data_IF_905962185864
#
_entry.id   IF_905962185864
#
_cell.length_a   1.000
_cell.length_b   1.000
_cell.length_c   1.000
_cell.angle_alpha   90.00
_cell.angle_beta   90.00
_cell.angle_gamma   90.00
#
_symmetry.space_group_name_H-M   'P 1'
#
loop_
_entity.id
_entity.type
_entity.pdbx_description
1 polymer ?
#
# COMPACT_ATOMS: atom_id res chain seq x y z
N UNK A 1 9.13 17.66 -9.99
CA UNK A 1 8.31 16.86 -9.76
C UNK A 1 8.90 16.25 -8.16
N UNK A 2 8.67 16.63 -7.10
CA UNK A 2 8.60 16.06 -5.54
C UNK A 2 8.88 14.11 -5.60
N UNK A 3 10.63 14.18 -5.37
CA UNK A 3 10.28 12.29 -5.26
C UNK A 3 11.03 12.59 -3.24
N UNK A 4 9.74 12.46 -2.77
CA UNK A 4 10.38 12.82 -1.14
C UNK A 4 10.48 11.46 -1.03
N UNK A 5 11.97 10.83 -0.34
CA UNK A 5 11.96 9.64 0.60
C UNK A 5 11.45 9.43 1.74
N UNK A 6 11.25 7.88 1.85
CA UNK A 6 10.26 7.34 3.67
C UNK A 6 10.52 8.30 4.70
N UNK A 7 11.94 8.31 4.71
CA UNK A 7 12.69 8.17 5.59
C UNK A 7 12.49 9.98 5.98
N UNK A 8 12.33 10.96 5.18
CA UNK A 8 11.97 12.03 5.41
C UNK A 8 10.76 13.16 5.17
N UNK A 9 9.97 11.98 4.49
CA UNK A 9 8.64 12.55 4.56
C UNK A 9 8.06 13.35 5.38
N UNK A 10 8.19 14.00 6.38
CA UNK A 10 7.71 14.27 7.01
C UNK A 10 8.20 15.93 6.83
N UNK A 11 9.83 16.17 6.43
CA UNK A 11 10.67 17.42 6.15
C UNK A 11 10.40 17.80 5.03
N UNK A 12 10.27 16.48 3.68
CA UNK A 12 10.37 16.81 2.68
C UNK A 12 8.92 17.72 2.48
N UNK A 13 7.78 16.95 2.90
CA UNK A 13 6.46 17.11 2.88
C UNK A 13 6.13 18.92 3.56
N UNK A 14 6.85 19.10 4.36
CA UNK A 14 7.12 20.66 4.96
C UNK A 14 7.93 21.64 3.98
N UNK A 15 8.55 21.18 3.27
CA UNK A 15 9.28 21.68 2.26
C UNK A 15 7.89 22.21 1.25
N UNK A 16 7.61 20.98 1.03
CA UNK A 16 6.65 21.04 -0.23
C UNK A 16 5.27 22.05 0.29
N UNK A 17 4.88 21.91 1.23
CA UNK A 17 3.58 22.85 1.69
C UNK A 17 3.90 24.61 1.43
N UNK A 18 5.56 24.69 1.74
CA UNK A 18 5.94 26.12 1.72
C UNK A 18 6.11 26.26 0.13
N UNK A 19 6.51 25.74 -0.92
CA UNK A 19 6.37 25.80 -2.12
C UNK A 19 4.76 26.10 -2.85
N UNK A 20 4.09 25.07 -1.67
CA UNK A 20 2.78 24.99 -2.42
C UNK A 20 1.94 26.66 -1.51
N UNK A 21 2.63 27.13 -0.92
CA UNK A 21 2.16 28.73 -0.60
C UNK A 21 2.65 29.80 -1.33
N UNK A 22 3.47 29.49 -2.05
CA UNK A 22 4.19 30.55 -3.03
C UNK A 22 3.58 30.54 -4.35
N UNK A 23 2.54 29.47 -4.24
CA UNK A 23 1.90 29.03 -5.69
C UNK A 23 2.67 28.38 -6.90
N UNK A 24 3.71 28.28 -6.35
CA UNK A 24 4.34 26.98 -7.21
C UNK A 24 3.93 25.75 -7.79
N UNK A 25 3.69 25.20 -9.01
CA UNK A 25 3.45 24.37 -9.33
C UNK A 25 3.59 22.94 -8.80
N UNK A 26 3.01 21.89 -8.56
CA UNK A 26 3.83 20.52 -8.04
C UNK A 26 3.10 19.29 -8.88
N UNK A 27 3.98 18.57 -9.28
CA UNK A 27 3.17 17.51 -9.80
C UNK A 27 2.12 16.26 -9.05
N UNK A 28 2.66 16.14 -7.67
CA UNK A 28 1.94 15.67 -6.37
C UNK A 28 1.80 16.85 -5.20
N UNK A 29 0.53 16.66 -4.67
CA UNK A 29 0.18 17.71 -3.57
C UNK A 29 1.04 16.94 -2.60
N UNK A 30 1.42 18.01 -1.44
CA UNK A 30 1.99 17.33 -0.01
C UNK A 30 0.87 16.67 0.68
N UNK A 31 -0.54 17.16 0.62
CA UNK A 31 -1.69 16.22 1.21
C UNK A 31 -1.73 15.18 0.07
N UNK A 32 -1.74 15.15 -0.67
CA UNK A 32 -1.52 13.59 -1.88
C UNK A 32 -0.50 12.63 -1.31
N UNK A 33 0.71 13.16 -1.11
CA UNK A 33 2.12 12.34 -0.63
C UNK A 33 1.76 11.82 0.53
N UNK A 34 1.14 12.90 1.75
CA UNK A 34 0.95 12.20 2.98
C UNK A 34 -0.45 10.87 3.20
N UNK A 35 -1.70 11.17 2.56
CA UNK A 35 -2.93 10.30 2.75
C UNK A 35 -2.08 8.88 1.51
N UNK A 36 -1.33 8.92 0.59
CA UNK A 36 -0.99 8.03 0.06
C UNK A 36 0.38 7.35 0.87
N UNK A 37 1.19 8.14 1.76
CA UNK A 37 2.13 7.19 2.41
C UNK A 37 1.37 6.49 3.83
N UNK A 38 0.60 7.16 4.55
CA UNK A 38 0.01 6.31 5.31
C UNK A 38 -1.02 5.26 4.98
N UNK A 39 -1.16 3.87 5.08
CA UNK A 39 -1.78 2.56 4.61
C UNK A 39 -3.03 2.66 4.87
N UNK A 40 -3.83 3.08 6.48
CA UNK A 40 -4.94 3.03 7.03
C UNK A 40 -5.66 4.13 5.99
N UNK A 41 -5.17 5.38 6.17
CA UNK A 41 -5.65 6.43 4.89
C UNK A 41 -6.24 6.12 4.27
N UNK A 42 -4.65 5.21 3.25
CA UNK A 42 -4.96 5.40 1.91
C UNK A 42 -6.45 4.75 1.59
N UNK A 43 -6.50 3.14 2.37
CA UNK A 43 -6.81 2.18 2.43
C UNK A 43 -8.95 2.75 3.04
N UNK A 44 -8.83 3.76 3.73
CA UNK A 44 -10.04 4.57 3.76
C UNK A 44 -10.44 5.22 2.98
N UNK A 45 -9.66 5.74 2.01
CA UNK A 45 -10.15 6.95 0.58
C UNK A 45 -10.31 5.92 -0.18
N UNK A 46 -9.86 4.68 -0.58
CA UNK A 46 -9.66 3.92 -1.35
C UNK A 46 -11.02 3.08 -1.44
N UNK A 47 -11.63 2.75 0.02
CA UNK A 47 -12.93 1.80 0.01
C UNK A 47 -14.28 2.87 0.06
N UNK A 48 -13.74 4.23 0.60
CA UNK A 48 -15.21 5.39 0.81
C UNK A 48 -15.46 5.25 -1.14
N UNK A 49 -14.21 5.15 -1.66
CA UNK A 49 -14.74 6.10 -3.16
C UNK A 49 -14.60 4.14 -4.34
N UNK A 50 -15.15 3.31 -3.72
CA UNK A 50 -15.47 2.14 -3.84
C UNK A 50 -14.42 1.19 -5.08
N UNK A 51 -12.99 1.21 -5.09
CA UNK A 51 -11.99 0.95 -5.51
C UNK A 51 -11.54 0.26 -5.23
N UNK A 52 -11.85 -1.32 -5.79
CA UNK A 52 -11.40 -3.16 -5.00
C UNK A 52 -10.37 -2.50 -4.50
N UNK A 53 -10.31 -3.20 -3.00
CA UNK A 53 -8.74 -3.40 -2.45
C UNK A 53 -9.09 -4.70 -1.78
N UNK A 54 -8.03 -5.59 -1.00
CA UNK A 54 -8.26 -6.82 0.10
C UNK A 54 -8.76 -5.90 1.17
N UNK A 55 -9.76 -6.54 1.72
CA UNK A 55 -10.37 -6.49 3.05
C UNK A 55 -9.48 -6.41 4.40
N UNK A 56 -9.61 -5.57 4.72
CA UNK A 56 -8.56 -4.62 5.73
C UNK A 56 -9.13 -4.05 7.62
N UNK A 57 -8.28 -4.62 8.29
CA UNK A 57 -8.86 -4.14 9.60
C UNK A 57 -7.84 -3.74 9.98
N UNK A 58 -8.24 -2.87 11.11
CA UNK A 58 -7.10 -2.18 11.96
C UNK A 58 -7.23 -2.56 12.76
N UNK A 59 -5.98 -2.85 13.62
CA UNK A 59 -5.98 -3.49 15.20
C UNK A 59 -4.63 -2.42 15.94
N UNK A 60 -5.13 -2.53 17.10
CA UNK A 60 -4.42 -1.56 18.86
C UNK A 60 -4.73 -2.21 19.61
N UNK A 61 -5.59 -3.49 19.93
CA UNK A 61 -5.52 -4.30 21.06
C UNK A 61 -5.76 -5.87 20.37
N UNK A 62 -5.02 -6.49 21.64
CA UNK A 62 -4.92 -7.72 21.72
C UNK A 62 -6.25 -8.45 21.42
N UNK A 63 -7.26 -7.86 21.84
CA UNK A 63 -8.54 -8.62 21.85
C UNK A 63 -9.09 -8.79 20.67
N UNK A 64 -8.81 -7.78 20.04
CA UNK A 64 -9.47 -7.51 18.17
C UNK A 64 -8.67 -8.20 17.82
N UNK A 65 -7.82 -9.25 17.53
CA UNK A 65 -7.00 -9.97 16.39
C UNK A 65 -8.03 -11.17 15.85
N UNK A 66 -8.54 -11.98 16.55
CA UNK A 66 -9.51 -12.75 15.94
C UNK A 66 -10.50 -12.11 15.35
N UNK A 67 -11.40 -11.36 15.60
CA UNK A 67 -12.37 -10.34 15.06
C UNK A 67 -11.61 -9.78 14.13
N UNK A 68 -10.87 -9.04 13.78
CA UNK A 68 -10.53 -8.64 12.99
C UNK A 68 -10.04 -9.30 11.83
N UNK A 69 -9.47 -10.81 12.29
CA UNK A 69 -9.20 -11.90 10.99
C UNK A 69 -10.13 -12.51 10.38
N UNK A 70 -11.16 -12.79 11.72
CA UNK A 70 -12.93 -12.95 10.98
C UNK A 70 -13.55 -12.08 9.66
N UNK A 71 -13.39 -10.73 10.04
CA UNK A 71 -13.88 -9.68 9.47
C UNK A 71 -13.13 -9.73 8.08
N UNK A 72 -11.89 -10.04 7.79
CA UNK A 72 -10.54 -9.74 6.49
C UNK A 72 -11.07 -11.29 5.97
N UNK A 73 -11.81 -12.76 6.22
CA UNK A 73 -12.23 -13.97 5.78
C UNK A 73 -11.46 -14.59 6.25
N UNK A 74 -10.59 -14.41 7.44
CA UNK A 74 -10.18 -15.55 7.92
C UNK A 74 -8.82 -15.86 7.52
N UNK A 75 -8.28 -17.04 8.05
CA UNK A 75 -6.56 -17.21 7.71
C UNK A 75 -6.30 -17.77 6.14
N UNK A 76 -5.54 -17.47 5.75
CA UNK A 76 -4.18 -16.79 6.56
C UNK A 76 -4.45 -15.24 5.99
N UNK A 77 -3.56 -14.71 6.81
CA UNK A 77 -3.73 -13.12 6.91
C UNK A 77 -2.51 -12.58 6.19
N UNK A 78 -2.76 -11.17 5.78
CA UNK A 78 -1.20 -10.85 5.43
C UNK A 78 -1.04 -9.50 6.99
N UNK A 79 0.13 -9.42 8.08
CA UNK A 79 -0.01 -8.58 9.02
C UNK A 79 0.92 -7.17 8.43
N UNK A 80 0.35 -6.16 8.37
CA UNK A 80 1.28 -5.06 7.77
C UNK A 80 1.25 -4.19 8.97
N UNK A 81 2.31 -3.29 9.40
CA UNK A 81 2.72 -2.10 9.94
C UNK A 81 1.84 -0.76 9.28
N UNK A 82 1.52 -0.03 9.73
CA UNK A 82 0.88 1.23 9.34
C UNK A 82 1.47 1.65 8.48
N UNK A 83 2.79 2.09 9.22
CA UNK A 83 4.19 3.08 8.45
C UNK A 83 4.73 2.11 7.99
N UNK A 84 5.70 2.21 6.87
CA UNK A 84 6.94 1.35 6.13
C UNK A 84 6.91 1.33 4.65
N UNK A 85 7.82 0.88 4.05
CA UNK A 85 8.13 0.56 2.48
C UNK A 85 8.85 -0.55 1.92
N UNK A 86 8.75 -0.56 0.71
CA UNK A 86 9.68 -1.74 0.31
C UNK A 86 9.29 -3.16 0.83
N UNK A 87 7.88 -3.52 1.07
CA UNK A 87 7.78 -4.82 1.81
C UNK A 87 7.98 -4.82 3.29
N UNK A 88 8.74 -4.32 4.08
CA UNK A 88 9.30 -4.27 5.24
C UNK A 88 8.04 -4.14 6.02
N UNK A 89 7.83 -5.04 6.99
CA UNK A 89 7.01 -4.93 7.99
C UNK A 89 5.61 -5.24 7.55
N UNK A 90 5.77 -6.11 6.52
CA UNK A 90 5.23 -6.69 5.49
C UNK A 90 4.69 -8.47 6.47
N UNK A 91 4.06 -8.81 6.84
CA UNK A 91 4.09 -10.73 7.00
C UNK A 91 2.94 -11.47 6.58
N UNK A 92 2.94 -12.38 6.50
CA UNK A 92 2.07 -13.56 6.05
C UNK A 92 1.90 -14.64 6.88
N UNK A 93 0.66 -14.81 7.53
CA UNK A 93 0.60 -15.31 8.56
C UNK A 93 -0.50 -16.34 8.42
N UNK A 94 -0.28 -17.87 9.06
CA UNK A 94 -1.10 -18.65 8.78
C UNK A 94 -2.08 -19.27 9.66
N UNK A 95 -1.78 -18.97 10.92
CA UNK A 95 -2.31 -19.48 12.40
C UNK A 95 -2.91 -17.97 13.27
N UNK A 96 -3.58 -18.28 13.89
CA UNK A 96 -3.94 -17.28 14.61
C UNK A 96 -3.17 -16.91 15.80
N UNK A 97 -2.30 -18.30 15.90
CA UNK A 97 -1.15 -18.14 17.43
C UNK A 97 0.11 -17.66 16.68
N UNK A 98 0.47 -17.47 15.42
CA UNK A 98 1.48 -16.47 14.73
C UNK A 98 1.05 -15.57 14.57
N UNK A 99 0.17 -15.49 14.02
CA UNK A 99 -1.07 -14.03 14.29
C UNK A 99 -0.72 -13.39 15.82
N UNK A 100 -1.27 -13.71 16.61
CA UNK A 100 -1.13 -12.94 18.09
C UNK A 100 0.25 -12.48 18.56
N UNK A 101 1.47 -13.18 17.94
CA UNK A 101 2.59 -13.54 18.69
C UNK A 101 3.54 -12.41 18.14
N UNK A 102 2.62 -11.92 16.46
CA UNK A 102 3.54 -11.05 15.66
C UNK A 102 2.92 -9.27 16.27
N UNK A 103 1.68 -9.84 15.98
CA UNK A 103 0.90 -8.21 16.74
C UNK A 103 1.04 -7.81 17.89
N UNK A 104 1.55 -8.69 19.19
CA UNK A 104 1.53 -8.29 20.61
C UNK A 104 2.74 -7.82 20.73
N UNK A 105 4.00 -8.16 19.49
CA UNK A 105 5.49 -8.00 20.04
C UNK A 105 5.33 -6.29 18.80
N UNK A 106 4.40 -6.34 17.71
CA UNK A 106 4.32 -5.03 17.25
C UNK A 106 3.69 -3.68 17.87
N UNK A 107 2.76 -4.21 18.23
CA UNK A 107 1.66 -3.23 19.67
C UNK A 107 2.89 -2.43 20.83
N UNK A 108 3.32 -3.82 21.55
CA UNK A 108 4.65 -3.29 22.34
C UNK A 108 5.58 -1.85 21.80
N UNK A 109 5.89 -2.57 20.65
CA UNK A 109 6.70 -1.04 20.05
C UNK A 109 5.95 0.54 20.05
N UNK A 110 4.90 0.26 20.29
CA UNK A 110 3.54 1.33 20.21
C UNK A 110 3.08 1.33 18.39
N UNK A 111 3.34 0.61 17.78
CA UNK A 111 2.71 0.14 16.16
C UNK A 111 1.70 -0.46 16.24
N UNK A 112 0.66 0.38 15.61
CA UNK A 112 -0.47 -0.48 15.08
C UNK A 112 -0.47 -0.93 13.88
N UNK A 113 -1.09 -1.89 13.64
CA UNK A 113 -1.02 -2.79 12.88
C UNK A 113 -2.40 -2.53 11.59
N UNK A 114 -1.92 -3.27 10.34
CA UNK A 114 -3.53 -3.49 9.46
C UNK A 114 -3.61 -5.32 9.29
N UNK A 115 -4.35 -5.99 9.82
CA UNK A 115 -5.04 -6.94 9.61
C UNK A 115 -5.64 -7.33 8.16
N UNK A 116 -4.76 -7.59 6.72
CA UNK A 116 -5.56 -7.67 5.52
C UNK A 116 -5.69 -9.13 5.05
N UNK A 117 -6.74 -9.09 4.38
CA UNK A 117 -6.77 -10.57 3.46
C UNK A 117 -5.65 -10.64 2.59
N UNK A 118 -5.36 -11.71 2.45
CA UNK A 118 -4.77 -12.62 1.53
C UNK A 118 -4.81 -12.80 0.54
N UNK A 119 -4.55 -12.07 -0.67
CA UNK A 119 -4.96 -12.72 -1.77
C UNK A 119 -4.19 -13.96 -2.62
N UNK A 120 -4.60 -15.28 -2.76
CA UNK A 120 -3.80 -16.28 -2.97
C UNK A 120 -3.29 -16.43 -4.38
N UNK A 121 -4.24 -16.14 -5.26
CA UNK A 121 -3.84 -16.04 -6.95
C UNK A 121 -2.89 -14.95 -7.18
N UNK A 122 -3.00 -13.63 -6.31
CA UNK A 122 -1.53 -12.88 -6.23
C UNK A 122 -0.52 -13.21 -5.92
N UNK A 123 -0.05 -14.36 -5.45
CA UNK A 123 1.10 -15.19 -4.27
C UNK A 123 2.78 -14.48 -5.27
N UNK A 124 2.94 -13.99 -4.72
CA UNK A 124 4.37 -13.67 -5.06
C UNK A 124 4.42 -12.53 -6.50
N UNK A 125 2.84 -12.23 -6.91
CA UNK A 125 2.90 -11.68 -8.23
C UNK A 125 1.86 -10.33 -7.95
N UNK A 126 2.40 -9.06 -8.93
CA UNK A 126 1.74 -7.93 -8.91
C UNK A 126 1.95 -7.54 -10.25
N UNK A 127 0.89 -6.58 -10.55
CA UNK A 127 0.65 -5.46 -11.54
C UNK A 127 1.22 -3.84 -11.31
N UNK A 128 2.30 -3.91 -11.59
CA UNK A 128 2.62 -1.99 -11.46
C UNK A 128 2.04 -1.27 -12.44
N UNK A 129 1.12 -0.12 -12.53
CA UNK A 129 0.63 0.57 -13.17
C UNK A 129 1.79 2.13 -12.78
N UNK A 130 2.09 2.85 -13.62
CA UNK A 130 2.87 4.03 -13.15
C UNK A 130 1.65 5.17 -14.13
N UNK A 131 0.97 5.94 -13.44
CA UNK A 131 -0.10 6.91 -13.64
C UNK A 131 0.79 8.30 -13.87
N UNK A 132 0.45 8.84 -14.92
CA UNK A 132 1.21 10.34 -14.79
C UNK A 132 -0.31 11.39 -15.84
N UNK A 133 -0.68 12.48 -15.21
CA UNK A 133 -2.18 13.38 -15.65
C UNK A 133 -3.06 12.31 -15.96
N UNK A 134 -3.61 11.19 -15.18
CA UNK A 134 -4.71 10.93 -14.71
C UNK A 134 -4.83 9.51 -15.92
N UNK A 135 -3.54 9.04 -16.93
CA UNK A 135 -3.24 8.11 -17.79
C UNK A 135 -2.01 7.04 -16.78
N UNK A 136 -2.56 5.91 -17.53
CA UNK A 136 -1.37 4.72 -17.17
C UNK A 136 -0.47 4.93 -18.45
N UNK A 137 0.92 5.42 -18.12
CA UNK A 137 2.02 5.69 -19.21
C UNK A 137 2.90 4.48 -18.87
N UNK A 138 3.12 3.49 -18.29
CA UNK A 138 3.84 2.66 -18.62
C UNK A 138 3.00 1.33 -17.33
N UNK A 139 3.45 -0.29 -17.64
CA UNK A 139 2.62 -0.94 -16.77
C UNK A 139 3.70 -2.52 -16.59
N UNK A 140 3.96 -3.06 -15.97
CA UNK A 140 5.23 -3.98 -14.76
C UNK A 140 4.32 -5.02 -14.57
N UNK A 141 4.72 -6.19 -14.90
CA UNK A 141 4.12 -6.99 -13.83
C UNK A 141 5.53 -7.68 -12.81
N UNK A 142 5.53 -7.64 -11.71
CA UNK A 142 6.46 -8.27 -10.94
C UNK A 142 6.25 -9.41 -10.51
N UNK A 143 7.28 -10.36 -9.88
CA UNK A 143 7.38 -11.45 -9.87
C UNK A 143 8.57 -12.30 -8.87
N UNK A 144 8.03 -12.45 -7.73
CA UNK A 144 8.54 -12.70 -6.70
C UNK A 144 9.67 -13.88 -6.76
N UNK A 145 11.04 -14.12 -6.40
CA UNK A 145 11.73 -15.62 -6.94
C UNK A 145 11.47 -16.71 -5.25
N UNK A 146 11.20 -17.86 -5.41
CA UNK A 146 10.90 -19.07 -4.59
C UNK A 146 9.58 -18.82 -4.17
N UNK A 147 9.89 -19.08 -2.74
CA UNK A 147 8.53 -19.31 -1.75
C UNK A 147 8.19 -17.69 -0.91
N UNK A 148 8.86 -16.49 -1.83
CA UNK A 148 8.53 -14.99 -1.35
C UNK A 148 7.10 -15.08 -1.77
N UNK A 149 6.27 -14.23 -0.92
CA UNK A 149 4.85 -14.13 -0.96
C UNK A 149 4.90 -12.29 -1.70
N UNK A 150 6.04 -11.64 -1.28
CA UNK A 150 6.08 -10.37 -1.66
C UNK A 150 6.68 -9.98 -3.06
N UNK A 151 6.27 -9.19 -3.50
CA UNK A 151 6.56 -8.97 -4.97
C UNK A 151 7.47 -8.36 -5.81
N UNK A 152 7.96 -7.19 -4.57
CA UNK A 152 9.08 -6.46 -4.12
C UNK A 152 10.25 -6.33 -5.73
N UNK A 153 10.59 -5.80 -6.23
CA UNK A 153 11.70 -5.93 -7.00
C UNK A 153 13.13 -5.76 -5.95
N UNK A 154 13.34 -5.36 -5.09
CA UNK A 154 14.32 -5.32 -3.92
C UNK A 154 14.32 -6.94 -3.40
N UNK A 155 13.62 -7.56 -3.05
CA UNK A 155 13.69 -8.85 -3.36
C UNK A 155 14.05 -9.91 -4.48
N UNK A 156 15.04 -9.69 -4.95
CA UNK A 156 15.14 -10.16 -6.06
C UNK A 156 14.19 -10.72 -7.01
N UNK A 157 13.15 -10.35 -7.16
CA UNK A 157 12.02 -10.64 -8.12
C UNK A 157 12.37 -10.40 -9.78
N UNK A 158 11.50 -10.62 -10.50
CA UNK A 158 11.94 -10.26 -11.62
C UNK A 158 10.18 -9.16 -12.13
N UNK A 159 11.16 -8.90 -13.46
CA UNK A 159 10.28 -7.65 -13.65
C UNK A 159 9.86 -7.82 -15.05
N UNK A 160 8.81 -7.76 -15.71
CA UNK A 160 8.28 -7.56 -17.14
C UNK A 160 7.38 -6.72 -17.57
N UNK A 161 7.35 -6.03 -18.85
CA UNK A 161 6.55 -4.83 -19.52
C UNK A 161 5.52 -5.98 -19.35
N UNK A 162 4.29 -5.24 -19.45
CA UNK A 162 2.91 -5.89 -20.08
C UNK A 162 1.98 -4.83 -20.17
N UNK A 163 0.75 -5.31 -21.17
CA UNK A 163 0.25 -4.47 -21.14
C UNK A 163 -0.82 -4.60 -20.08
N UNK A 164 -1.66 -3.94 -19.74
CA UNK A 164 -3.18 -3.43 -18.72
C UNK A 164 -4.36 -3.65 -19.77
N UNK A 165 -5.24 -4.19 -19.38
CA UNK A 165 -6.61 -4.17 -19.97
C UNK A 165 -6.88 -2.79 -19.05
N UNK A 166 -8.43 -2.35 -19.65
CA UNK A 166 -8.56 -1.09 -19.67
C UNK A 166 -9.67 -0.98 -18.43
N UNK A 167 -9.94 -2.06 -17.66
CA UNK A 167 -10.57 -2.37 -16.51
C UNK A 167 -9.89 -1.70 -15.15
N UNK A 168 -8.31 -2.59 -15.38
CA UNK A 168 -7.42 -2.45 -14.42
C UNK A 168 -6.79 -1.08 -14.73
N UNK A 169 -6.69 -0.32 -15.69
CA UNK A 169 -6.01 1.07 -16.03
C UNK A 169 -7.08 1.73 -15.55
N UNK A 170 -8.37 1.89 -15.82
CA UNK A 170 -9.74 2.48 -14.87
C UNK A 170 -9.13 2.67 -13.29
N UNK A 171 -9.37 1.50 -12.84
CA UNK A 171 -8.94 0.83 -11.39
C UNK A 171 -7.87 1.82 -10.97
N UNK A 172 -6.60 1.83 -11.26
CA UNK A 172 -5.61 2.79 -11.21
C UNK A 172 -5.40 3.90 -11.32
N UNK A 173 -6.31 4.31 -12.12
CA UNK A 173 -6.57 5.85 -12.82
C UNK A 173 -6.92 6.96 -11.62
N UNK A 174 -8.71 5.77 -11.11
CA UNK A 174 -8.89 6.74 -10.11
C UNK A 174 -8.63 6.20 -8.90
N UNK A 175 -7.66 5.38 -8.41
CA UNK A 175 -6.66 5.50 -7.35
C UNK A 175 -5.92 6.44 -7.19
N UNK A 176 -5.39 6.83 -8.21
CA UNK A 176 -4.24 7.95 -8.05
C UNK A 176 -5.40 9.14 -7.85
N UNK A 177 -6.35 9.57 -8.79
CA UNK A 177 -7.13 11.08 -8.83
C UNK A 177 -7.86 11.08 -7.27
N UNK A 178 -8.22 9.81 -6.72
CA UNK A 178 -8.59 9.84 -5.52
C UNK A 178 -8.03 10.26 -4.10
N UNK A 179 -6.66 10.05 -4.30
CA UNK A 179 -6.10 10.47 -3.51
C UNK A 179 -4.89 11.43 -3.96
N UNK A 180 -5.48 12.33 -4.88
CA UNK A 180 -5.01 13.68 -5.20
C UNK A 180 -2.79 13.29 -5.63
N UNK A 181 -3.09 12.36 -6.34
CA UNK A 181 -2.03 12.26 -7.17
C UNK A 181 -1.79 12.15 -8.72
N UNK A 182 -1.22 13.10 -9.12
CA UNK A 182 -0.75 13.68 -10.79
C UNK A 182 0.30 12.34 -11.32
N UNK A 183 0.85 11.98 -10.18
CA UNK A 183 2.26 10.82 -10.72
C UNK A 183 2.36 9.64 -9.55
N UNK A 184 2.09 8.58 -9.67
CA UNK A 184 1.89 7.76 -9.09
C UNK A 184 2.52 6.15 -9.27
N UNK A 185 2.63 5.43 -8.87
CA UNK A 185 2.39 3.74 -8.88
C UNK A 185 1.61 3.61 -8.10
N UNK A 186 0.27 2.46 -8.80
CA UNK A 186 -0.40 1.39 -8.16
C UNK A 186 0.02 0.50 -8.78
N UNK A 187 0.02 -0.52 -7.05
CA UNK A 187 0.07 -1.71 -7.44
C UNK A 187 -1.31 -2.48 -7.59
N UNK A 188 -1.78 -3.59 -8.25
CA UNK A 188 -2.66 -3.98 -8.27
C UNK A 188 -2.15 -5.74 -8.79
#
# INVERSE_FOLDING_TARGET
IPRIGHSITRHGVSVLRHLEQLDVWTANTSQGILQSRDKLHSSQILARNKIPTPRTAYVRDMKDIEHATEAVGGLPVVVKVTQGTQGQGVFLRHTIHETRNLVQGLLVTGKAVLIQEYIAESHGKDIRALIVGGKVVACMRRKARGREFRSNYHLNGTVENVEINEEYAEVACRAARVLGLNVAGVDL
#
